data_IF_119302672993
#
_entry.id   IF_119302672993
#
_cell.length_a   1.000
_cell.length_b   1.000
_cell.length_c   1.000
_cell.angle_alpha   90.00
_cell.angle_beta   90.00
_cell.angle_gamma   90.00
#
_symmetry.space_group_name_H-M   'P 1'
#
loop_
_entity.id
_entity.type
_entity.pdbx_description
1 polymer ?
#
# COMPACT_ATOMS: atom_id res chain seq x y z
N UNK A 1 -4.57 14.67 2.19
CA UNK A 1 -3.87 14.76 3.62
C UNK A 1 -3.07 13.18 3.86
N UNK A 2 -2.00 13.29 4.73
CA UNK A 2 -1.44 12.09 5.04
C UNK A 2 -2.40 11.06 6.25
N UNK A 3 -2.70 10.19 6.07
CA UNK A 3 -3.39 9.66 7.34
C UNK A 3 -2.65 9.46 8.53
N UNK A 4 -3.01 9.76 9.41
CA UNK A 4 -2.52 9.34 10.90
C UNK A 4 -3.33 7.74 11.13
N UNK A 5 -2.12 7.47 11.41
CA UNK A 5 -2.13 5.99 12.41
C UNK A 5 -2.26 5.96 13.46
N UNK A 6 -3.42 5.68 14.00
CA UNK A 6 -3.89 5.43 15.56
C UNK A 6 -4.01 4.44 16.26
N UNK A 7 -3.71 3.32 15.17
CA UNK A 7 -4.19 1.95 15.60
C UNK A 7 -2.85 0.77 15.03
N UNK A 8 -2.24 0.03 14.99
CA UNK A 8 -1.70 -1.17 14.21
C UNK A 8 -2.75 -2.17 13.31
N UNK A 9 -4.16 -1.68 13.75
CA UNK A 9 -4.77 -2.13 13.02
C UNK A 9 -5.54 -1.25 11.47
N UNK A 10 -4.58 -0.15 11.96
CA UNK A 10 -4.80 0.77 11.08
C UNK A 10 -4.28 0.72 9.03
N UNK A 11 -3.28 -0.25 9.97
CA UNK A 11 -2.27 -0.71 8.89
C UNK A 11 -2.89 -2.18 8.08
N UNK A 12 -2.58 -2.00 6.44
CA UNK A 12 -3.14 -2.39 5.78
C UNK A 12 -2.05 -3.86 5.42
N UNK A 13 -0.74 -3.72 5.83
CA UNK A 13 0.09 -4.32 6.14
C UNK A 13 1.40 -4.14 7.12
N UNK A 14 2.39 -4.91 8.15
CA UNK A 14 3.48 -4.70 7.81
C UNK A 14 4.60 -5.72 8.10
N UNK A 15 5.43 -5.39 7.40
CA UNK A 15 6.33 -6.25 6.90
C UNK A 15 8.25 -5.79 7.15
N UNK A 16 8.55 -7.02 7.71
CA UNK A 16 10.26 -6.71 7.77
C UNK A 16 11.00 -7.57 6.43
N UNK A 17 11.93 -6.88 6.35
CA UNK A 17 12.80 -7.24 5.17
C UNK A 17 14.31 -7.81 5.88
N UNK A 18 15.03 -9.08 4.84
CA UNK A 18 16.09 -9.20 5.64
C UNK A 18 17.32 -9.65 4.70
N UNK A 19 18.39 -9.44 4.73
CA UNK A 19 19.36 -9.79 3.74
C UNK A 19 19.36 -11.63 3.68
N UNK A 20 18.94 -11.89 2.47
CA UNK A 20 18.76 -13.53 2.30
C UNK A 20 20.04 -14.18 2.68
N UNK A 21 21.46 -13.58 2.52
CA UNK A 21 22.35 -14.08 3.01
C UNK A 21 22.64 -14.60 4.46
N UNK A 22 23.22 -13.16 4.85
CA UNK A 22 23.29 -12.34 5.80
C UNK A 22 22.48 -12.73 7.30
N UNK A 23 21.25 -12.89 6.58
CA UNK A 23 19.98 -12.72 7.62
C UNK A 23 19.86 -11.38 8.23
N UNK A 24 21.09 -10.02 8.16
CA UNK A 24 20.60 -8.75 8.60
C UNK A 24 19.48 -8.25 8.32
N UNK A 25 18.88 -7.44 9.52
CA UNK A 25 17.75 -6.83 9.43
C UNK A 25 18.21 -5.60 8.13
N UNK A 26 17.06 -5.21 7.34
CA UNK A 26 17.10 -4.22 6.12
C UNK A 26 16.34 -3.50 6.90
N UNK A 27 14.84 -2.95 6.64
CA UNK A 27 13.81 -1.97 6.86
C UNK A 27 12.69 -2.90 7.26
N UNK A 28 11.36 -2.39 7.78
CA UNK A 28 10.10 -2.46 8.10
C UNK A 28 9.13 -1.54 7.09
N UNK A 29 8.98 -2.13 6.17
CA UNK A 29 8.09 -1.79 4.92
C UNK A 29 6.47 -1.71 5.42
N UNK A 30 5.72 -1.07 5.46
CA UNK A 30 3.57 -0.67 5.67
C UNK A 30 3.44 -0.19 4.71
N UNK A 31 1.87 -0.53 4.59
CA UNK A 31 1.20 0.51 4.00
C UNK A 31 -0.30 0.72 4.83
N UNK A 32 -0.97 1.81 4.36
CA UNK A 32 -2.40 2.18 4.71
C UNK A 32 -2.96 2.37 3.23
N UNK A 33 -4.44 1.80 3.53
CA UNK A 33 -5.74 2.64 2.34
C UNK A 33 -6.63 2.64 3.09
N UNK A 34 -6.45 4.16 2.61
CA UNK A 34 -7.41 5.05 3.11
C UNK A 34 -9.18 5.01 2.95
N UNK A 35 -9.94 5.74 2.98
CA UNK A 35 -11.68 5.66 3.33
C UNK A 35 -12.23 5.82 1.60
N UNK A 36 -11.24 6.68 0.75
CA UNK A 36 -11.15 6.81 -0.30
C UNK A 36 -10.25 6.11 -1.55
N UNK A 37 -10.04 4.73 -0.95
CA UNK A 37 -9.04 3.72 -1.67
C UNK A 37 -7.52 4.41 -1.81
N UNK A 38 -7.48 5.31 -1.80
CA UNK A 38 -6.12 6.26 -1.86
C UNK A 38 -4.81 5.23 -0.92
N UNK A 39 -4.19 5.05 -1.29
CA UNK A 39 -2.65 4.13 -1.17
C UNK A 39 -1.71 5.14 -0.44
N UNK A 40 -1.19 4.65 0.49
CA UNK A 40 0.02 5.41 1.38
C UNK A 40 0.91 3.73 1.39
N UNK A 41 2.48 3.67 1.20
CA UNK A 41 3.43 3.37 1.33
C UNK A 41 4.38 3.49 2.24
N UNK A 42 5.26 3.14 3.36
CA UNK A 42 6.30 3.87 4.40
C UNK A 42 7.01 2.52 4.41
N UNK A 43 8.33 3.00 4.72
CA UNK A 43 9.45 2.44 4.91
C UNK A 43 10.62 2.82 6.29
N UNK A 44 10.90 2.43 6.86
CA UNK A 44 11.56 2.84 7.76
C UNK A 44 12.77 1.63 8.14
N UNK A 45 14.36 2.34 8.58
CA UNK A 45 15.63 0.89 8.67
C UNK A 45 14.95 0.72 10.31
N UNK A 46 14.06 0.56 11.31
CA UNK A 46 13.68 0.79 12.36
C UNK A 46 13.10 -0.89 12.33
N UNK A 47 12.85 -1.69 13.20
CA UNK A 47 12.40 -2.86 13.45
C UNK A 47 10.62 -2.83 14.48
N UNK A 48 9.99 -3.16 13.20
CA UNK A 48 8.19 -3.04 13.71
C UNK A 48 8.37 -2.61 15.02
N UNK A 49 8.78 -3.58 16.75
CA UNK A 49 8.42 -3.99 17.69
C UNK A 49 8.73 -2.18 18.30
N UNK A 50 9.89 -1.13 17.72
CA UNK A 50 10.06 -0.34 17.73
C UNK A 50 9.72 0.50 17.26
N UNK A 51 9.16 0.62 16.07
CA UNK A 51 8.10 1.82 15.62
C UNK A 51 6.81 2.13 16.19
N UNK A 52 6.98 3.52 17.02
CA UNK A 52 5.90 4.48 17.13
C UNK A 52 4.99 4.69 15.97
N UNK A 53 3.43 4.97 16.67
CA UNK A 53 2.44 5.58 15.80
C UNK A 53 2.83 6.44 15.26
N UNK A 54 2.94 7.55 15.57
CA UNK A 54 4.26 8.86 15.22
C UNK A 54 4.89 8.54 14.34
N UNK A 55 5.44 7.49 14.07
CA UNK A 55 6.67 7.05 13.25
C UNK A 55 6.55 6.58 11.76
N UNK A 56 5.23 5.79 11.99
CA UNK A 56 4.28 5.32 10.97
C UNK A 56 3.76 6.30 10.22
N UNK A 57 3.05 7.01 11.27
CA UNK A 57 2.46 8.54 10.36
C UNK A 57 3.34 9.28 9.81
N UNK A 58 4.22 9.63 10.14
CA UNK A 58 5.52 10.52 9.30
C UNK A 58 5.54 9.88 8.28
N UNK A 59 6.13 8.62 8.09
CA UNK A 59 6.55 8.02 6.89
C UNK A 59 5.67 7.67 5.75
N UNK A 60 4.44 7.86 6.16
CA UNK A 60 3.29 7.41 4.91
C UNK A 60 3.65 8.42 4.05
N UNK A 61 4.08 7.71 2.87
CA UNK A 61 3.99 8.71 1.56
C UNK A 61 2.96 8.59 0.37
N UNK A 62 1.87 9.36 0.01
CA UNK A 62 0.98 8.66 -1.05
C UNK A 62 1.71 8.32 -2.47
N UNK A 63 0.90 6.72 -2.69
CA UNK A 63 1.11 5.75 -3.84
C UNK A 63 0.56 6.62 -4.85
N UNK A 64 0.73 7.13 -6.01
CA UNK A 64 -0.02 7.38 -7.40
C UNK A 64 -0.71 5.89 -7.55
N UNK A 65 -2.20 6.53 -7.99
CA UNK A 65 -2.27 5.43 -8.68
C UNK A 65 -1.83 5.15 -10.31
N UNK A 66 -1.35 5.43 -11.20
CA UNK A 66 -0.39 5.74 -11.87
C UNK A 66 0.69 4.57 -12.21
N UNK A 67 1.19 4.59 -10.68
CA UNK A 67 2.17 3.58 -10.46
C UNK A 67 1.97 2.06 -10.16
N UNK A 68 0.66 1.83 -9.35
CA UNK A 68 0.37 0.33 -9.24
C UNK A 68 -0.64 -0.17 -10.06
N UNK A 69 -1.49 0.67 -11.04
CA UNK A 69 -2.03 0.40 -11.94
C UNK A 69 -1.62 0.30 -13.38
N UNK A 70 -2.08 -0.51 -13.88
CA UNK A 70 -1.92 -0.42 -15.47
C UNK A 70 -2.90 1.18 -16.16
N UNK A 71 -2.29 1.78 -17.37
CA UNK A 71 -2.84 2.80 -18.20
C UNK A 71 -3.85 2.09 -18.73
N UNK A 72 -5.09 2.85 -18.74
CA UNK A 72 -6.21 2.45 -19.43
C UNK A 72 -5.98 2.22 -20.98
N UNK A 73 -6.27 1.39 -21.62
CA UNK A 73 -5.69 1.32 -23.19
C UNK A 73 -6.30 2.11 -23.89
N UNK A 74 -5.46 2.85 -24.79
CA UNK A 74 -5.27 3.96 -25.91
C UNK A 74 -6.36 3.50 -27.11
N UNK A 75 -6.65 2.34 -27.30
CA UNK A 75 -7.32 1.79 -28.43
C UNK A 75 -8.86 2.12 -28.55
N UNK A 76 -9.35 3.10 -27.85
CA UNK A 76 -10.60 3.38 -28.14
C UNK A 76 -11.97 2.26 -27.33
N UNK A 77 -11.40 1.11 -26.66
CA UNK A 77 -12.18 0.37 -26.06
C UNK A 77 -13.06 0.62 -24.52
N UNK A 78 -14.29 1.41 -24.91
CA UNK A 78 -15.17 1.86 -23.96
C UNK A 78 -15.04 0.76 -22.41
N UNK A 79 -14.10 1.09 -21.36
CA UNK A 79 -14.15 0.24 -20.51
C UNK A 79 -15.78 0.18 -19.62
N UNK A 80 -16.57 -0.23 -19.12
CA UNK A 80 -17.42 -0.43 -18.41
C UNK A 80 -17.02 -0.01 -16.87
N UNK A 81 -17.49 1.41 -16.21
CA UNK A 81 -17.36 2.23 -15.12
C UNK A 81 -18.10 0.64 -14.04
N UNK A 82 -17.96 -0.29 -12.71
CA UNK A 82 -18.30 -0.32 -12.31
C UNK A 82 -19.15 0.92 -11.10
N UNK A 83 -20.43 0.99 -11.25
CA UNK A 83 -20.90 1.61 -10.01
C UNK A 83 -21.87 1.25 -8.89
N UNK A 84 -20.93 0.97 -8.02
CA UNK A 84 -21.81 0.48 -7.20
C UNK A 84 -22.66 1.54 -6.01
N UNK A 85 -23.84 1.91 -6.25
CA UNK A 85 -24.79 2.41 -5.49
C UNK A 85 -24.80 2.39 -4.31
N UNK A 86 -24.47 1.05 -4.24
CA UNK A 86 -24.54 -0.09 -2.36
C UNK A 86 -22.69 -0.29 -2.08
N UNK A 87 -22.58 0.04 -0.87
CA UNK A 87 -21.07 -0.97 -0.84
C UNK A 87 -21.00 -1.94 -0.95
N UNK A 88 -19.50 -2.53 -1.49
CA UNK A 88 -19.56 -3.77 -2.00
C UNK A 88 -20.12 -5.05 -1.65
N UNK A 89 -20.97 -5.75 -2.48
CA UNK A 89 -22.07 -6.52 -2.04
C UNK A 89 -21.88 -7.65 -1.60
N UNK A 90 -21.77 -7.93 0.29
CA UNK A 90 -21.10 -9.05 1.28
C UNK A 90 -20.14 -10.30 0.49
N UNK A 91 -20.76 -10.70 -1.08
CA UNK A 91 -19.95 -11.37 -1.70
C UNK A 91 -19.07 -10.90 -3.14
N UNK A 92 -18.57 -9.58 -2.91
CA UNK A 92 -18.15 -9.07 -3.88
C UNK A 92 -16.38 -8.67 -3.38
N UNK A 93 -15.67 -9.18 -3.97
CA UNK A 93 -14.15 -9.02 -3.20
C UNK A 93 -13.16 -8.18 -4.41
N UNK A 94 -12.56 -6.79 -3.95
CA UNK A 94 -12.05 -6.00 -4.85
C UNK A 94 -10.46 -6.54 -4.85
N UNK A 95 -9.80 -7.28 -5.60
CA UNK A 95 -8.20 -7.41 -5.69
C UNK A 95 -7.68 -6.46 -5.37
N UNK A 96 -7.02 -6.27 -4.44
CA UNK A 96 -5.83 -5.55 -4.03
C UNK A 96 -4.71 -5.56 -4.60
N UNK A 97 -3.62 -4.51 -5.18
CA UNK A 97 -2.07 -4.59 -5.21
C UNK A 97 -1.28 -5.33 -4.61
N UNK A 98 -0.27 -5.82 -4.67
CA UNK A 98 -0.14 -6.49 -3.57
C UNK A 98 1.61 -5.77 -2.99
N UNK A 99 0.94 -4.68 -1.60
CA UNK A 99 2.33 -3.69 -1.72
C UNK A 99 3.50 -3.79 -0.77
N UNK A 100 3.75 -5.11 -0.70
CA UNK A 100 4.88 -5.56 0.22
C UNK A 100 6.06 -4.93 -0.15
N UNK A 101 6.01 -5.21 -1.27
CA UNK A 101 7.42 -5.26 -2.32
C UNK A 101 6.98 -3.86 -2.79
N UNK A 102 6.41 -2.62 -2.69
CA UNK A 102 6.50 -1.95 -3.50
C UNK A 102 7.82 -0.93 -3.92
N UNK A 103 8.65 -1.03 -2.83
CA UNK A 103 9.56 -0.48 -3.23
C UNK A 103 10.18 -1.00 -4.26
N UNK A 104 10.17 -2.34 -4.06
CA UNK A 104 11.55 -2.87 -5.15
C UNK A 104 10.54 -2.90 -6.66
N UNK A 105 9.52 -2.89 -6.70
CA UNK A 105 8.83 -3.23 -7.74
C UNK A 105 8.50 -1.62 -8.93
N UNK A 106 8.09 -0.94 -7.88
CA UNK A 106 7.57 0.68 -8.02
C UNK A 106 8.33 1.06 -9.93
N UNK A 107 9.80 0.46 -10.24
CA UNK A 107 10.35 1.03 -10.97
C UNK A 107 11.04 -0.26 -12.39
N UNK A 108 10.03 -1.41 -11.72
CA UNK A 108 9.78 -2.07 -12.94
C UNK A 108 8.68 -2.18 -14.16
N UNK A 109 8.86 -2.22 -15.20
CA UNK A 109 8.51 -1.70 -16.18
C UNK A 109 7.54 -3.36 -16.32
#
# INVERSE_FOLDING_TARGET
MVPEVTHFRDLHFVAESFDPVTRDFLDTTFALIDKDDEVYFGQLAIRKLKISLEEYSAALVRVPDAEIYPKLPESGEQLSIFRDEQPLASNLYLKRPRLVEYEEYKDQD
#
